data_IF_215746284614
#
_entry.id   IF_215746284614
#
_cell.length_a   1.000
_cell.length_b   1.000
_cell.length_c   1.000
_cell.angle_alpha   90.00
_cell.angle_beta   90.00
_cell.angle_gamma   90.00
#
_symmetry.space_group_name_H-M   'P 1'
#
loop_
_entity.id
_entity.type
_entity.pdbx_description
1 polymer ?
#
# COMPACT_ATOMS: atom_id res chain seq x y z
N UNK A 1 -44.94 12.33 12.85
CA UNK A 1 -44.02 11.71 13.02
C UNK A 1 -43.53 12.25 11.02
N UNK A 2 -44.05 11.43 10.43
CA UNK A 2 -43.47 11.74 8.54
C UNK A 2 -42.90 12.50 8.37
N UNK A 3 -44.19 13.86 8.60
CA UNK A 3 -43.65 14.98 8.19
C UNK A 3 -42.53 15.93 8.79
N UNK A 4 -41.96 15.83 10.06
CA UNK A 4 -41.15 16.00 10.90
C UNK A 4 -39.42 15.42 10.10
N UNK A 5 -39.82 14.14 9.54
CA UNK A 5 -38.84 13.24 9.72
C UNK A 5 -38.32 13.70 7.85
N UNK A 6 -39.26 14.28 6.86
CA UNK A 6 -39.27 14.30 5.58
C UNK A 6 -38.82 15.93 5.66
N UNK A 7 -38.87 16.80 6.92
CA UNK A 7 -38.23 18.09 6.74
C UNK A 7 -36.73 18.30 7.16
N UNK A 8 -36.55 17.60 7.90
CA UNK A 8 -35.45 17.06 8.78
C UNK A 8 -34.22 16.88 7.20
N UNK A 9 -34.94 15.75 6.23
CA UNK A 9 -33.94 15.12 5.02
C UNK A 9 -33.62 16.42 4.15
N UNK A 10 -35.08 17.07 3.91
CA UNK A 10 -34.90 18.55 3.06
C UNK A 10 -33.97 19.23 3.21
N UNK A 11 -33.96 19.57 4.55
CA UNK A 11 -32.85 20.39 5.27
C UNK A 11 -31.44 20.32 5.22
N UNK A 12 -31.46 18.67 5.47
CA UNK A 12 -29.66 18.14 5.34
C UNK A 12 -29.53 17.78 3.55
N UNK A 13 -30.70 17.49 2.87
CA UNK A 13 -30.36 17.93 1.19
C UNK A 13 -30.10 19.46 1.03
N UNK A 14 -30.64 20.45 1.05
CA UNK A 14 -30.27 21.72 0.90
C UNK A 14 -29.33 22.30 1.47
N UNK A 15 -28.43 21.65 2.60
CA UNK A 15 -27.11 22.16 3.10
C UNK A 15 -26.49 21.62 2.51
N UNK A 16 -26.11 19.73 2.43
CA UNK A 16 -25.91 19.28 1.28
C UNK A 16 -25.19 20.09 -0.32
N UNK A 17 -26.43 20.72 -0.71
CA UNK A 17 -26.12 21.38 -1.68
C UNK A 17 -26.03 22.49 -2.09
N UNK A 18 -26.18 23.60 -1.05
CA UNK A 18 -25.31 24.51 -0.69
C UNK A 18 -24.32 24.50 -0.57
N UNK A 19 -23.66 23.31 0.21
CA UNK A 19 -22.30 23.07 0.53
C UNK A 19 -21.60 23.14 -0.82
N UNK A 20 -22.20 22.28 -2.03
CA UNK A 20 -21.75 21.81 -3.06
C UNK A 20 -21.50 22.96 -4.07
N UNK A 21 -22.29 24.06 -4.11
CA UNK A 21 -22.06 25.12 -4.64
C UNK A 21 -21.33 26.29 -4.26
N UNK A 22 -20.83 26.18 -3.07
CA UNK A 22 -20.09 26.98 -2.43
C UNK A 22 -18.68 26.91 -3.23
N UNK A 23 -17.71 27.77 -3.07
CA UNK A 23 -16.24 28.01 -3.68
C UNK A 23 -15.83 25.92 -3.42
N UNK A 24 -15.49 26.00 -1.87
CA UNK A 24 -14.54 24.51 -1.72
C UNK A 24 -15.68 23.75 -1.85
N UNK A 25 -16.97 23.85 -1.88
CA UNK A 25 -17.67 22.71 -2.50
C UNK A 25 -17.54 22.00 -3.95
N UNK A 26 -17.70 23.28 -4.60
CA UNK A 26 -16.83 23.32 -6.18
C UNK A 26 -14.98 22.99 -6.44
N UNK A 27 -14.75 23.07 -5.42
CA UNK A 27 -13.45 22.53 -5.01
C UNK A 27 -13.19 21.29 -5.09
N UNK A 28 -13.76 20.63 -4.20
CA UNK A 28 -14.10 19.07 -4.05
C UNK A 28 -15.18 18.24 -4.90
N UNK A 29 -15.69 19.05 -5.64
CA UNK A 29 -16.19 18.21 -7.19
C UNK A 29 -15.21 18.37 -8.06
N UNK A 30 -14.49 19.34 -8.34
CA UNK A 30 -13.39 19.69 -9.18
C UNK A 30 -12.31 18.35 -9.13
N UNK A 31 -11.80 18.45 -7.61
CA UNK A 31 -11.02 17.27 -7.20
C UNK A 31 -11.60 16.14 -7.60
N UNK A 32 -12.77 15.54 -7.31
CA UNK A 32 -13.44 14.44 -7.37
C UNK A 32 -13.37 14.14 -9.16
N UNK A 33 -13.88 15.04 -9.71
CA UNK A 33 -14.07 15.17 -11.26
C UNK A 33 -12.77 15.02 -11.68
N UNK A 34 -11.66 15.12 -11.37
CA UNK A 34 -9.96 15.19 -11.28
C UNK A 34 -9.87 13.94 -11.21
N UNK A 35 -10.07 13.08 -10.22
CA UNK A 35 -9.90 11.75 -10.00
C UNK A 35 -11.16 10.51 -10.85
N UNK A 36 -11.83 11.71 -11.83
CA UNK A 36 -12.40 10.25 -12.71
C UNK A 36 -11.92 10.39 -14.00
N UNK A 37 -11.03 11.92 -14.40
CA UNK A 37 -10.34 12.70 -15.75
C UNK A 37 -9.29 12.27 -15.57
N UNK A 38 -8.62 11.12 -14.95
CA UNK A 38 -6.77 11.34 -14.67
C UNK A 38 -6.61 10.36 -16.31
N UNK A 39 -7.99 9.68 -16.30
CA UNK A 39 -7.86 8.85 -17.51
C UNK A 39 -7.50 9.24 -18.96
N UNK A 40 -8.13 11.59 -18.90
CA UNK A 40 -7.88 11.96 -19.90
C UNK A 40 -6.49 12.01 -19.85
N UNK A 41 -5.79 12.15 -19.34
CA UNK A 41 -4.46 12.34 -19.30
C UNK A 41 -3.44 11.50 -19.06
N UNK A 42 -3.91 9.92 -19.43
CA UNK A 42 -3.35 8.99 -19.98
C UNK A 42 -2.87 9.72 -21.53
N UNK A 43 -1.29 9.81 -21.39
CA UNK A 43 -0.78 9.72 -22.38
C UNK A 43 -0.91 9.19 -23.39
N UNK A 44 -1.37 9.92 -24.41
CA UNK A 44 -2.17 8.98 -26.13
C UNK A 44 -3.25 9.18 -26.21
N UNK A 45 -4.33 9.32 -24.86
CA UNK A 45 -5.74 9.74 -24.99
C UNK A 45 -5.70 10.86 -25.33
N UNK A 46 -5.13 11.89 -24.52
CA UNK A 46 -4.82 13.23 -25.02
C UNK A 46 -4.62 13.77 -26.16
N UNK A 47 -3.97 12.92 -26.98
CA UNK A 47 -3.27 13.00 -28.45
C UNK A 47 -4.87 12.71 -29.19
N UNK A 48 -5.42 11.72 -29.05
CA UNK A 48 -6.53 11.02 -29.38
C UNK A 48 -8.28 12.29 -29.31
N UNK A 49 -8.11 12.94 -28.51
CA UNK A 49 -8.65 14.08 -27.90
C UNK A 49 -8.08 15.14 -28.71
N UNK A 50 -6.81 15.34 -28.49
CA UNK A 50 -6.78 16.30 -29.46
C UNK A 50 -6.76 16.65 -30.76
N UNK A 51 -6.45 15.53 -31.49
CA UNK A 51 -7.43 15.10 -32.77
C UNK A 51 -8.17 14.97 -33.24
N UNK A 52 -9.28 14.79 -32.35
CA UNK A 52 -10.79 14.81 -32.35
C UNK A 52 -11.14 16.29 -32.06
N UNK A 53 -10.89 17.10 -31.14
CA UNK A 53 -11.01 18.53 -31.09
C UNK A 53 -11.19 19.00 -32.10
N UNK A 54 -9.27 18.95 -32.78
CA UNK A 54 -9.35 19.83 -33.87
C UNK A 54 -9.95 19.14 -35.01
N UNK A 55 -10.38 18.08 -35.18
CA UNK A 55 -11.45 18.01 -36.64
C UNK A 55 -12.96 18.44 -36.23
N UNK A 56 -12.91 18.49 -34.64
CA UNK A 56 -14.76 19.50 -34.65
C UNK A 56 -14.59 20.70 -34.41
N UNK A 57 -13.51 21.20 -34.11
CA UNK A 57 -13.25 22.79 -34.19
C UNK A 57 -13.09 23.87 -35.36
N UNK A 58 -13.24 23.59 -36.61
CA UNK A 58 -13.41 23.83 -37.82
C UNK A 58 -15.17 23.83 -37.67
N UNK A 59 -15.55 22.53 -37.76
CA UNK A 59 -17.27 22.78 -37.44
C UNK A 59 -18.12 22.89 -36.47
N UNK A 60 -17.44 23.40 -35.24
CA UNK A 60 -17.81 23.24 -33.91
C UNK A 60 -19.27 24.48 -34.54
N UNK A 61 -19.27 25.40 -35.59
CA UNK A 61 -20.52 26.36 -35.82
C UNK A 61 -21.22 25.57 -36.50
N UNK A 62 -21.44 24.79 -36.94
CA UNK A 62 -22.27 23.75 -38.10
C UNK A 62 -22.88 22.74 -36.86
N UNK A 63 -21.94 22.48 -35.85
CA UNK A 63 -22.93 21.40 -34.86
C UNK A 63 -23.51 22.16 -33.93
N UNK A 64 -23.47 23.50 -33.59
CA UNK A 64 -23.86 24.75 -32.38
C UNK A 64 -25.22 24.44 -33.22
N UNK A 65 -25.28 25.05 -34.42
CA UNK A 65 -26.30 25.53 -35.60
C UNK A 65 -27.32 23.98 -35.22
N UNK A 66 -26.80 23.11 -35.52
CA UNK A 66 -27.81 21.46 -35.85
C UNK A 66 -28.16 21.30 -34.08
N UNK A 67 -27.49 21.65 -33.06
CA UNK A 67 -27.75 21.46 -31.62
C UNK A 67 -29.10 22.91 -31.55
N UNK A 68 -29.73 23.66 -32.41
CA UNK A 68 -30.35 25.07 -32.13
C UNK A 68 -29.53 25.64 -31.36
N UNK A 69 -28.36 25.53 -31.07
CA UNK A 69 -27.30 26.90 -30.17
C UNK A 69 -26.77 27.74 -31.49
N UNK A 70 -27.54 27.76 -32.45
CA UNK A 70 -27.42 28.79 -33.28
C UNK A 70 -27.68 29.91 -32.50
N UNK A 71 -26.73 31.19 -32.70
CA UNK A 71 -26.87 32.48 -32.18
C UNK A 71 -27.82 33.19 -32.95
N UNK A 72 -29.13 33.22 -32.14
CA UNK A 72 -30.15 34.27 -32.41
C UNK A 72 -30.01 35.11 -34.01
N UNK A 73 -30.27 34.13 -34.87
CA UNK A 73 -31.06 34.46 -36.53
C UNK A 73 -29.63 35.74 -37.26
N UNK A 74 -28.78 35.55 -36.43
CA UNK A 74 -27.92 37.04 -36.91
C UNK A 74 -27.16 36.28 -38.39
N UNK A 75 -27.86 36.96 -39.19
CA UNK A 75 -27.25 35.91 -40.91
C UNK A 75 -25.85 37.05 -40.79
N UNK A 76 -25.00 36.09 -41.08
CA UNK A 76 -23.87 36.12 -41.18
C UNK A 76 -23.58 36.33 -42.33
N UNK A 77 -23.96 37.58 -43.28
CA UNK A 77 -23.88 37.68 -44.61
C UNK A 77 -22.59 38.37 -45.26
N UNK A 78 -22.28 37.96 -46.15
CA UNK A 78 -21.45 37.84 -46.47
C UNK A 78 -19.89 39.21 -47.13
N UNK A 79 -20.16 39.69 -45.88
CA UNK A 79 -19.81 40.84 -45.58
C UNK A 79 -18.76 42.30 -44.45
N UNK A 80 -18.87 41.01 -43.44
CA UNK A 80 -18.28 41.30 -42.08
C UNK A 80 -16.79 41.31 -42.98
N UNK A 81 -16.00 42.05 -43.38
CA UNK A 81 -15.01 42.12 -43.65
C UNK A 81 -13.96 41.67 -42.67
N UNK A 82 -12.91 40.59 -42.89
CA UNK A 82 -12.15 40.13 -42.65
C UNK A 82 -10.82 41.19 -42.00
N UNK A 83 -11.59 41.92 -40.70
CA UNK A 83 -10.53 42.67 -39.96
C UNK A 83 -9.70 41.88 -39.36
N UNK A 84 -8.15 41.88 -39.90
CA UNK A 84 -7.42 40.91 -39.77
C UNK A 84 -6.93 41.01 -38.19
N UNK A 85 -8.15 40.39 -37.18
CA UNK A 85 -7.16 39.95 -36.16
C UNK A 85 -5.83 39.45 -36.27
N UNK A 86 -4.66 39.58 -35.93
CA UNK A 86 -2.86 39.32 -36.22
C UNK A 86 -3.09 37.75 -35.87
N UNK A 87 -3.29 37.32 -36.77
CA UNK A 87 -3.38 35.66 -36.53
C UNK A 87 -1.91 35.37 -35.77
N UNK A 88 -1.75 35.13 -34.71
CA UNK A 88 -0.55 34.48 -34.27
C UNK A 88 -0.77 33.23 -34.93
N UNK A 89 0.36 33.24 -35.71
CA UNK A 89 0.78 31.70 -36.76
C UNK A 89 1.60 31.45 -35.86
N UNK A 90 1.13 30.84 -34.95
CA UNK A 90 1.98 29.92 -33.97
C UNK A 90 2.73 28.80 -35.06
N UNK A 91 4.19 29.19 -34.98
CA UNK A 91 5.03 28.64 -35.59
C UNK A 91 4.47 26.96 -36.44
N UNK A 92 4.67 27.04 -37.79
CA UNK A 92 4.18 25.33 -37.97
C UNK A 92 4.79 24.20 -37.57
N UNK A 93 3.90 23.41 -36.74
CA UNK A 93 4.61 22.63 -35.87
C UNK A 93 5.93 21.52 -37.05
N UNK A 94 6.76 21.26 -37.05
CA UNK A 94 7.73 20.75 -37.74
C UNK A 94 7.31 19.21 -37.50
N UNK A 95 7.58 18.68 -38.63
CA UNK A 95 7.43 17.25 -38.71
C UNK A 95 8.20 16.41 -37.42
N UNK A 96 9.20 16.78 -37.15
CA UNK A 96 9.61 16.13 -36.11
C UNK A 96 9.71 16.40 -34.68
N UNK A 97 9.13 17.98 -34.39
CA UNK A 97 8.07 18.29 -33.48
C UNK A 97 6.75 17.08 -33.03
N UNK A 98 6.59 17.18 -33.79
CA UNK A 98 4.92 16.26 -34.22
C UNK A 98 5.09 14.94 -33.84
N UNK A 99 6.33 14.50 -34.47
CA UNK A 99 6.79 12.72 -34.33
C UNK A 99 7.33 12.64 -32.97
N UNK A 100 8.05 13.79 -32.34
CA UNK A 100 8.56 13.75 -31.09
C UNK A 100 7.74 13.69 -29.63
N UNK A 101 6.24 14.42 -30.04
CA UNK A 101 5.71 14.00 -28.97
C UNK A 101 4.73 12.85 -29.32
N UNK A 102 4.41 12.41 -30.40
CA UNK A 102 3.59 11.27 -30.30
C UNK A 102 4.64 9.97 -29.99
N UNK A 103 6.54 9.98 -29.73
CA UNK A 103 7.01 9.24 -29.14
C UNK A 103 6.65 9.39 -27.71
N UNK A 104 6.72 10.52 -27.48
CA UNK A 104 7.41 10.78 -25.86
C UNK A 104 5.60 9.80 -25.31
N UNK A 105 4.40 10.67 -26.04
CA UNK A 105 3.33 9.95 -25.77
C UNK A 105 3.03 8.55 -25.41
N UNK A 106 3.45 7.70 -26.85
CA UNK A 106 3.52 6.39 -26.67
C UNK A 106 4.48 5.61 -25.88
N UNK A 107 5.80 6.30 -25.29
CA UNK A 107 6.70 5.64 -24.91
C UNK A 107 6.25 6.24 -23.03
N UNK A 108 5.35 7.13 -22.74
CA UNK A 108 4.88 7.13 -21.39
C UNK A 108 3.81 6.87 -21.13
N UNK A 109 2.91 5.96 -22.63
CA UNK A 109 1.45 5.32 -22.22
C UNK A 109 2.33 3.98 -22.17
N UNK A 110 3.25 3.34 -22.70
CA UNK A 110 3.67 1.89 -22.39
C UNK A 110 4.40 2.29 -20.75
N UNK A 111 5.24 2.73 -20.34
CA UNK A 111 5.44 2.88 -19.18
C UNK A 111 4.19 3.08 -18.00
N UNK A 112 3.31 3.86 -18.18
CA UNK A 112 2.08 3.45 -17.20
C UNK A 112 1.44 2.12 -17.26
N UNK A 113 1.72 1.59 -18.89
CA UNK A 113 0.43 0.26 -18.83
C UNK A 113 1.27 -0.66 -17.99
N UNK A 114 2.71 -0.46 -18.45
CA UNK A 114 3.62 -1.40 -17.59
C UNK A 114 3.71 -1.17 -16.00
N UNK A 115 3.18 -0.47 -15.49
CA UNK A 115 3.30 -0.24 -13.93
C UNK A 115 1.67 -0.74 -13.50
N UNK A 116 0.67 0.07 -14.60
CA UNK A 116 -1.02 -1.14 -14.37
C UNK A 116 -0.94 -2.54 -14.12
N UNK A 117 -0.19 -3.02 -15.07
CA UNK A 117 0.12 -4.55 -15.29
C UNK A 117 1.06 -5.00 -14.16
N UNK A 118 2.06 -4.21 -13.91
CA UNK A 118 2.43 -4.92 -12.63
C UNK A 118 1.53 -4.87 -11.25
N UNK A 119 0.84 -3.82 -10.84
CA UNK A 119 0.03 -3.62 -9.61
C UNK A 119 -1.30 -4.26 -10.22
N UNK A 120 -1.93 -4.73 -11.05
CA UNK A 120 -2.89 -5.67 -11.55
C UNK A 120 -2.72 -6.80 -11.36
N UNK A 121 -1.35 -7.68 -11.35
CA UNK A 121 -0.98 -8.66 -11.24
C UNK A 121 -0.82 -8.93 -10.07
N UNK A 122 -0.09 -8.00 -9.07
CA UNK A 122 -0.22 -7.85 -7.81
C UNK A 122 -1.65 -7.93 -7.06
N UNK A 123 -2.41 -7.17 -7.32
CA UNK A 123 -4.06 -7.02 -6.76
C UNK A 123 -4.11 -8.48 -6.96
N UNK A 124 -4.09 -9.40 -7.87
CA UNK A 124 -4.63 -10.63 -7.84
C UNK A 124 -3.94 -11.93 -7.29
N UNK A 125 -3.00 -11.44 -7.08
CA UNK A 125 -2.47 -12.48 -6.31
C UNK A 125 -2.31 -12.40 -4.96
N UNK A 126 -2.52 -11.37 -4.09
CA UNK A 126 -2.67 -10.89 -2.68
C UNK A 126 -4.59 -10.86 -2.60
N UNK A 127 -5.00 -11.02 -3.38
CA UNK A 127 -6.67 -11.21 -3.25
C UNK A 127 -6.73 -12.71 -3.03
N UNK A 128 -6.70 -12.53 -1.44
CA UNK A 128 -7.36 -13.83 -1.34
C UNK A 128 -8.54 -14.89 -1.58
N UNK A 129 -9.85 -13.95 -2.07
CA UNK A 129 -10.49 -14.95 -2.62
C UNK A 129 -10.19 -15.53 -4.50
N UNK A 130 -9.35 -14.06 -4.94
CA UNK A 130 -8.51 -14.61 -6.42
C UNK A 130 -7.75 -15.92 -6.17
N UNK A 131 -6.90 -15.61 -5.02
CA UNK A 131 -5.59 -16.59 -4.98
C UNK A 131 -5.99 -18.82 -4.48
N UNK A 132 -7.30 -18.59 -4.15
CA UNK A 132 -8.27 -19.73 -3.44
C UNK A 132 -8.56 -20.36 -4.60
N UNK A 133 -9.24 -19.53 -5.77
CA UNK A 133 -10.23 -19.79 -6.56
C UNK A 133 -8.96 -20.03 -7.73
N UNK A 134 -8.02 -19.59 -8.08
CA UNK A 134 -7.41 -19.26 -9.32
C UNK A 134 -5.96 -19.24 -8.98
N UNK A 135 -5.10 -20.20 -9.37
CA UNK A 135 -3.96 -20.15 -9.20
C UNK A 135 -2.82 -18.77 -9.83
N UNK A 136 -3.04 -17.69 -9.87
CA UNK A 136 -2.41 -16.94 -10.08
C UNK A 136 -0.86 -16.92 -9.78
N UNK A 137 -0.09 -16.89 -10.53
CA UNK A 137 1.72 -17.27 -10.52
C UNK A 137 1.89 -15.55 -10.99
N UNK A 138 2.20 -14.30 -9.88
CA UNK A 138 2.89 -13.21 -10.62
C UNK A 138 4.40 -13.80 -11.55
N UNK A 139 4.22 -13.14 -12.85
CA UNK A 139 5.24 -12.91 -13.71
C UNK A 139 6.46 -12.36 -13.12
N UNK A 140 7.91 -12.93 -13.06
CA UNK A 140 8.54 -12.44 -12.50
C UNK A 140 9.32 -10.96 -12.64
N UNK A 141 9.10 -10.36 -13.69
CA UNK A 141 9.39 -8.92 -14.07
C UNK A 141 8.06 -7.92 -13.16
N UNK A 142 7.26 -8.25 -13.05
CA UNK A 142 5.49 -7.57 -12.12
C UNK A 142 6.08 -7.93 -10.66
N UNK A 143 6.56 -9.17 -10.45
CA UNK A 143 7.20 -9.17 -8.80
C UNK A 143 7.93 -8.06 -8.52
N UNK A 144 9.41 -8.23 -9.37
CA UNK A 144 10.05 -7.40 -9.01
C UNK A 144 10.27 -6.27 -9.02
N UNK A 145 9.45 -5.37 -9.99
CA UNK A 145 9.20 -4.20 -10.15
C UNK A 145 8.21 -3.46 -8.90
N UNK A 146 7.27 -4.41 -8.54
CA UNK A 146 6.83 -4.00 -7.13
C UNK A 146 7.67 -4.36 -5.98
N UNK A 147 8.29 -5.20 -6.04
CA UNK A 147 9.26 -5.54 -5.00
C UNK A 147 10.64 -4.51 -4.94
N UNK A 148 10.76 -3.68 -6.15
CA UNK A 148 12.02 -2.95 -5.79
C UNK A 148 11.13 -1.74 -6.11
N UNK A 149 10.28 -1.41 -6.26
CA UNK A 149 9.36 0.05 -5.94
C UNK A 149 8.88 -0.09 -4.96
N UNK A 150 9.03 -0.93 -3.96
CA UNK A 150 8.12 -1.14 -2.54
C UNK A 150 6.75 -0.59 -2.24
N UNK A 151 5.80 0.00 -3.81
CA UNK A 151 4.62 -0.03 -3.58
C UNK A 151 3.74 -0.69 -3.09
N UNK A 152 3.99 -2.37 -2.75
CA UNK A 152 2.90 -2.72 -2.33
C UNK A 152 3.41 -2.33 -0.48
N UNK A 153 2.40 -1.44 -0.13
CA UNK A 153 2.23 -1.85 1.01
C UNK A 153 1.47 -2.49 1.69
N UNK A 154 1.42 -3.40 2.58
CA UNK A 154 0.40 -4.42 3.46
C UNK A 154 -1.20 -3.67 4.11
N UNK A 155 -2.10 -3.62 2.91
CA UNK A 155 -2.80 -2.74 3.29
C UNK A 155 -4.06 -3.70 4.15
N UNK A 156 -3.68 -4.98 4.62
CA UNK A 156 -4.35 -5.47 6.00
C UNK A 156 -4.07 -5.15 6.95
N UNK A 157 -3.33 -4.04 7.27
CA UNK A 157 -2.86 -3.00 8.48
C UNK A 157 -4.43 -2.34 8.38
N UNK A 158 -5.26 -2.35 8.09
CA UNK A 158 -6.47 -1.42 7.21
C UNK A 158 -7.87 -2.48 7.85
N UNK A 159 -7.61 -3.86 7.30
CA UNK A 159 -8.73 -4.80 7.29
C UNK A 159 -9.32 -4.77 8.67
N UNK A 160 -10.96 -4.81 8.60
CA UNK A 160 -11.61 -4.48 9.71
C UNK A 160 -10.86 -5.89 10.75
N UNK A 161 -10.63 -6.85 10.28
CA UNK A 161 -9.91 -7.90 11.07
C UNK A 161 -8.32 -7.97 11.29
N UNK A 162 -8.20 -7.04 12.46
CA UNK A 162 -6.73 -7.60 12.64
C UNK A 162 -6.11 -8.50 12.88
N UNK A 163 -5.14 -8.44 12.73
CA UNK A 163 -4.17 -9.80 13.31
C UNK A 163 -4.47 -10.27 14.64
N UNK A 164 -4.93 -11.34 15.07
CA UNK A 164 -4.77 -11.63 16.21
C UNK A 164 -4.38 -13.17 17.07
N UNK A 165 -3.11 -12.71 16.08
CA UNK A 165 -2.25 -14.21 16.73
C UNK A 165 -0.95 -12.73 16.69
N UNK A 166 -0.29 -13.48 17.65
CA UNK A 166 1.41 -12.22 18.52
C UNK A 166 2.10 -13.22 18.46
N UNK A 167 3.35 -12.84 19.20
CA UNK A 167 4.65 -14.04 20.17
C UNK A 167 5.78 -13.29 19.90
N UNK A 168 6.33 -13.91 21.10
CA UNK A 168 7.56 -13.82 21.36
C UNK A 168 8.37 -14.96 21.70
N UNK A 169 10.04 -14.79 21.41
CA UNK A 169 10.78 -15.37 22.09
C UNK A 169 11.11 -15.64 23.41
N UNK A 170 11.15 -16.71 24.14
CA UNK A 170 11.53 -16.91 25.07
C UNK A 170 13.19 -17.69 25.14
N UNK A 171 14.21 -17.27 25.82
CA UNK A 171 15.50 -17.36 25.53
C UNK A 171 15.72 -18.35 27.35
N UNK A 172 15.45 -19.38 27.31
CA UNK A 172 16.21 -20.21 28.38
C UNK A 172 17.72 -20.26 28.52
N UNK A 173 18.28 -19.39 29.17
CA UNK A 173 20.04 -19.66 28.74
C UNK A 173 20.43 -19.74 30.31
N UNK A 174 20.98 -21.30 30.33
CA UNK A 174 21.60 -21.75 31.67
C UNK A 174 23.21 -21.41 31.33
N UNK A 175 23.43 -20.46 32.52
CA UNK A 175 25.20 -20.03 32.52
C UNK A 175 25.61 -20.67 33.09
N UNK A 176 26.98 -20.53 33.33
CA UNK A 176 28.30 -21.73 34.10
C UNK A 176 27.92 -21.84 35.16
N UNK A 177 27.37 -21.14 36.19
CA UNK A 177 26.89 -20.34 37.49
C UNK A 177 26.11 -20.98 37.43
N UNK A 178 25.49 -21.53 36.78
CA UNK A 178 23.52 -21.99 37.14
C UNK A 178 22.41 -21.59 36.96
N UNK A 179 22.77 -19.81 37.01
CA UNK A 179 21.78 -19.15 36.39
C UNK A 179 20.87 -19.30 35.39
N UNK A 180 19.38 -19.49 35.39
CA UNK A 180 19.15 -19.51 34.26
C UNK A 180 18.21 -18.30 33.90
N UNK A 181 18.52 -17.59 32.61
CA UNK A 181 17.70 -15.79 32.44
C UNK A 181 18.00 -16.13 30.96
N UNK A 182 16.45 -15.07 30.50
CA UNK A 182 16.69 -14.38 29.64
C UNK A 182 17.07 -13.48 29.09
N UNK A 183 18.28 -13.49 28.26
CA UNK A 183 19.04 -12.27 27.84
C UNK A 183 18.56 -10.97 27.64
N UNK A 184 16.79 -11.40 26.69
CA UNK A 184 16.15 -10.13 26.27
C UNK A 184 15.79 -9.44 27.58
N UNK A 185 15.41 -9.85 28.55
CA UNK A 185 15.18 -8.88 29.85
C UNK A 185 16.08 -8.89 31.41
N UNK A 186 16.80 -9.90 31.16
CA UNK A 186 18.30 -10.10 32.18
C UNK A 186 17.51 -10.87 33.13
N UNK A 187 16.24 -11.44 33.40
CA UNK A 187 15.51 -11.86 34.26
C UNK A 187 15.13 -13.63 34.07
N UNK A 188 14.73 -14.12 35.26
CA UNK A 188 14.47 -15.60 34.90
C UNK A 188 13.12 -15.68 33.57
N UNK A 189 13.66 -16.84 32.49
CA UNK A 189 12.56 -17.08 31.45
C UNK A 189 10.88 -17.00 31.61
N UNK A 190 9.93 -16.50 31.44
CA UNK A 190 8.82 -16.65 31.73
C UNK A 190 8.24 -16.79 30.28
N UNK A 191 7.33 -18.28 30.37
CA UNK A 191 6.55 -19.33 29.68
C UNK A 191 5.53 -18.41 29.91
N UNK A 192 5.04 -17.60 28.91
CA UNK A 192 3.37 -16.85 29.27
C UNK A 192 3.41 -15.65 28.44
N UNK A 193 2.06 -15.79 27.68
CA UNK A 193 1.51 -15.21 26.96
C UNK A 193 2.39 -13.94 26.80
N UNK A 194 2.74 -13.16 25.33
CA UNK A 194 3.83 -12.30 25.24
C UNK A 194 3.19 -10.95 25.67
N UNK A 195 4.05 -10.36 26.92
CA UNK A 195 4.28 -9.20 27.35
C UNK A 195 5.01 -8.16 26.97
N UNK A 196 5.24 -7.27 25.51
CA UNK A 196 5.91 -6.57 25.62
C UNK A 196 6.23 -4.96 25.65
N UNK A 197 5.81 -5.25 27.16
CA UNK A 197 6.46 -4.43 27.89
C UNK A 197 7.86 -4.62 28.63
N UNK A 198 8.14 -5.68 28.72
CA UNK A 198 8.61 -6.85 29.60
C UNK A 198 10.21 -6.64 28.46
N UNK A 199 10.05 -6.73 27.35
CA UNK A 199 11.17 -6.44 26.29
C UNK A 199 11.48 -4.86 26.22
N UNK A 200 13.19 -4.98 25.84
CA UNK A 200 13.59 -3.48 25.75
C UNK A 200 13.79 -3.57 23.90
N UNK A 201 13.03 -3.99 23.15
CA UNK A 201 12.99 -4.23 21.66
C UNK A 201 12.60 -3.26 20.94
N UNK A 202 13.57 -2.23 19.88
CA UNK A 202 13.05 -2.63 18.17
C UNK A 202 12.08 -2.80 17.39
N UNK A 203 11.61 -2.74 16.62
CA UNK A 203 10.53 -3.29 15.59
C UNK A 203 11.54 -4.24 14.60
N UNK A 204 13.16 -4.12 14.67
CA UNK A 204 13.47 -4.81 13.39
C UNK A 204 13.85 -6.41 14.65
N UNK A 205 14.12 -6.40 16.33
CA UNK A 205 13.80 -7.63 16.98
C UNK A 205 12.76 -8.16 17.15
N UNK A 206 11.53 -7.80 17.07
CA UNK A 206 10.44 -7.81 17.38
C UNK A 206 9.91 -9.06 16.09
N UNK A 207 10.29 -8.47 14.94
CA UNK A 207 10.48 -8.83 13.34
C UNK A 207 10.91 -9.92 13.19
N UNK A 208 12.15 -9.86 13.72
CA UNK A 208 13.31 -11.18 13.35
C UNK A 208 12.91 -12.53 14.64
N UNK A 209 12.57 -11.67 15.73
CA UNK A 209 11.83 -12.87 16.82
C UNK A 209 10.82 -13.64 16.31
N UNK A 210 9.76 -13.67 15.28
CA UNK A 210 8.53 -13.67 15.12
C UNK A 210 8.93 -14.80 13.48
N UNK A 211 9.88 -13.86 12.97
CA UNK A 211 10.55 -14.92 11.83
C UNK A 211 11.78 -16.08 11.91
N UNK A 212 12.18 -15.71 12.82
CA UNK A 212 13.43 -17.32 12.97
C UNK A 212 12.79 -18.15 13.43
N UNK A 213 11.61 -18.01 14.12
CA UNK A 213 10.59 -19.07 14.42
C UNK A 213 9.99 -20.03 13.51
N UNK A 214 10.03 -19.62 11.98
CA UNK A 214 9.21 -19.96 11.06
C UNK A 214 10.16 -21.50 10.80
N UNK A 215 9.60 -21.94 9.74
CA UNK A 215 10.21 -23.63 9.76
C UNK A 215 11.18 -23.08 8.17
N UNK A 216 10.48 -22.06 7.17
CA UNK A 216 11.52 -21.80 6.25
C UNK A 216 12.61 -20.67 6.48
N UNK A 217 12.88 -20.16 8.02
CA UNK A 217 13.61 -19.68 8.15
C UNK A 217 14.99 -20.62 9.20
N UNK A 218 14.67 -21.92 9.11
CA UNK A 218 15.49 -22.58 10.15
C UNK A 218 16.64 -22.60 9.95
N UNK A 219 17.31 -22.32 8.42
CA UNK A 219 18.38 -22.25 7.78
C UNK A 219 19.52 -21.31 8.53
N UNK A 220 18.98 -19.93 9.72
CA UNK A 220 19.57 -19.34 9.84
C UNK A 220 18.79 -19.55 11.58
N UNK A 221 18.70 -20.52 12.01
CA UNK A 221 19.05 -20.88 13.38
C UNK A 221 20.51 -21.12 13.72
N UNK A 222 21.45 -21.83 13.00
CA UNK A 222 22.49 -21.52 13.75
C UNK A 222 23.19 -20.52 13.86
N UNK A 223 23.49 -19.48 12.85
CA UNK A 223 23.75 -18.17 13.33
C UNK A 223 23.56 -17.70 14.66
N UNK A 224 21.94 -18.01 14.80
CA UNK A 224 21.18 -17.27 16.00
C UNK A 224 21.95 -18.01 17.29
N UNK A 225 22.07 -19.61 17.34
CA UNK A 225 22.89 -19.95 18.10
C UNK A 225 24.01 -19.85 18.38
N UNK A 226 25.08 -20.04 17.42
CA UNK A 226 26.25 -18.89 17.73
C UNK A 226 26.78 -17.59 17.94
N UNK A 227 25.46 -16.66 17.81
CA UNK A 227 25.58 -15.54 18.47
C UNK A 227 24.91 -15.89 20.05
N UNK A 228 23.99 -16.12 20.13
CA UNK A 228 23.85 -16.55 21.81
C UNK A 228 25.08 -17.40 22.88
N UNK A 229 25.51 -17.72 21.74
CA UNK A 229 27.09 -18.46 22.02
C UNK A 229 28.14 -17.33 23.15
N UNK A 230 27.98 -16.13 22.72
CA UNK A 230 29.31 -15.27 22.46
C UNK A 230 28.39 -13.92 23.01
N UNK A 231 28.70 -14.20 24.76
CA UNK A 231 28.69 -13.13 25.45
C UNK A 231 28.85 -12.04 25.18
N UNK A 232 28.07 -11.12 25.57
CA UNK A 232 28.25 -9.46 25.09
C UNK A 232 26.92 -8.55 25.27
N UNK A 233 27.54 -7.15 24.91
CA UNK A 233 26.71 -6.30 25.67
C UNK A 233 25.04 -6.07 25.42
N UNK A 234 24.91 -6.86 23.84
CA UNK A 234 24.23 -7.07 22.69
C UNK A 234 22.94 -8.10 23.89
N UNK A 235 23.50 -9.17 24.44
CA UNK A 235 22.71 -9.85 25.54
C UNK A 235 22.76 -9.49 26.57
N UNK A 236 23.10 -8.27 27.05
CA UNK A 236 23.45 -7.87 28.47
C UNK A 236 24.22 -8.71 29.47
N UNK A 237 24.84 -9.70 28.57
CA UNK A 237 25.53 -10.38 29.20
C UNK A 237 27.34 -9.77 29.22
N UNK A 238 27.73 -10.28 30.50
CA UNK A 238 29.43 -9.67 30.51
C UNK A 238 30.64 -11.08 30.03
N UNK A 239 31.40 -10.57 30.10
CA UNK A 239 32.23 -12.15 29.73
C UNK A 239 32.61 -12.99 30.62
N UNK A 240 32.11 -12.55 31.60
CA UNK A 240 32.94 -13.71 32.62
C UNK A 240 31.18 -15.18 33.09
N UNK A 241 29.74 -13.98 31.96
CA UNK A 241 28.92 -14.92 31.97
C UNK A 241 28.75 -16.22 30.43
N UNK A 242 29.66 -17.38 31.06
CA UNK A 242 29.67 -18.27 30.10
C UNK A 242 28.69 -18.94 29.70
N UNK A 243 28.00 -18.69 28.36
CA UNK A 243 26.57 -19.77 28.20
C UNK A 243 26.95 -21.45 28.24
N UNK A 244 26.43 -22.14 29.37
CA UNK A 244 26.25 -23.28 29.41
C UNK A 244 25.45 -24.02 28.54
N UNK A 245 23.95 -23.71 28.43
CA UNK A 245 23.09 -24.57 28.18
C UNK A 245 21.99 -23.32 27.66
N UNK A 246 21.27 -23.56 26.56
CA UNK A 246 19.99 -22.83 26.14
C UNK A 246 19.03 -23.86 25.38
N UNK A 247 17.68 -22.96 25.84
CA UNK A 247 16.33 -23.33 24.91
C UNK A 247 15.86 -22.58 24.67
N UNK A 248 15.42 -21.72 23.54
CA UNK A 248 14.79 -21.08 22.55
C UNK A 248 13.32 -21.17 22.32
N UNK A 249 12.33 -20.59 22.95
CA UNK A 249 10.81 -21.20 22.77
C UNK A 249 10.06 -20.01 21.76
N UNK A 250 9.33 -20.03 20.86
CA UNK A 250 8.79 -19.46 20.49
C UNK A 250 6.57 -19.27 20.99
N UNK A 251 6.91 -18.45 21.97
CA UNK A 251 5.41 -18.47 22.53
C UNK A 251 4.07 -17.42 21.88
N UNK A 252 3.60 -18.17 20.70
CA UNK A 252 2.30 -17.59 20.18
C UNK A 252 1.06 -17.13 21.16
N UNK A 253 0.41 -16.64 20.96
CA UNK A 253 -0.79 -16.07 21.75
C UNK A 253 -1.47 -15.35 21.08
N UNK A 254 -2.99 -15.35 21.43
CA UNK A 254 -4.19 -14.79 20.77
C UNK A 254 -4.57 -13.72 21.44
N UNK A 255 -4.52 -12.74 21.06
CA UNK A 255 -4.92 -11.36 21.31
C UNK A 255 -6.34 -11.36 21.63
N UNK A 256 -6.98 -10.82 22.60
CA UNK A 256 -8.37 -10.91 23.27
C UNK A 256 -9.07 -10.30 22.07
N UNK A 257 -10.77 -10.12 21.96
CA UNK A 257 -11.41 -9.38 21.14
C UNK A 257 -11.35 -7.52 22.18
N UNK A 258 -11.57 -6.68 21.08
CA UNK A 258 -11.18 -5.56 21.38
C UNK A 258 -12.37 -5.14 22.38
N UNK A 259 -11.89 -4.61 23.51
CA UNK A 259 -13.39 -4.12 24.58
C UNK A 259 -14.01 -5.17 25.53
N UNK A 260 -13.21 -6.43 25.32
CA UNK A 260 -13.60 -7.42 25.61
C UNK A 260 -13.16 -7.63 27.30
N UNK A 261 -11.86 -6.88 27.88
CA UNK A 261 -11.29 -6.68 29.05
C UNK A 261 -10.69 -8.17 29.30
N UNK A 262 -10.45 -9.25 28.30
CA UNK A 262 -9.84 -10.81 28.71
C UNK A 262 -8.42 -10.28 28.20
N UNK A 263 -7.79 -10.84 28.99
CA UNK A 263 -6.09 -11.24 28.71
C UNK A 263 -5.50 -12.15 27.89
N UNK A 264 -4.52 -11.65 26.85
CA UNK A 264 -4.09 -13.17 26.16
C UNK A 264 -3.63 -13.97 26.33
N UNK A 265 -4.16 -15.08 25.79
CA UNK A 265 -4.25 -16.34 25.95
C UNK A 265 -2.81 -17.49 25.07
N UNK A 266 -2.36 -17.94 25.66
CA UNK A 266 -1.48 -18.70 25.02
C UNK A 266 -2.02 -19.93 24.21
N UNK A 267 -1.52 -20.01 22.13
CA UNK A 267 -2.33 -20.53 21.17
C UNK A 267 -0.98 -21.07 20.71
N UNK A 268 0.18 -21.22 21.22
CA UNK A 268 1.21 -22.19 20.76
C UNK A 268 2.67 -22.00 21.26
N UNK A 269 3.20 -22.87 21.46
CA UNK A 269 4.66 -23.28 21.87
C UNK A 269 5.39 -24.29 20.91
N UNK A 270 6.34 -23.17 20.40
CA UNK A 270 7.54 -24.12 19.97
C UNK A 270 8.79 -24.24 20.46
N UNK A 271 9.15 -24.94 20.51
CA UNK A 271 11.10 -25.19 20.11
C UNK A 271 11.84 -24.93 19.23
N UNK A 272 12.19 -23.79 19.01
CA UNK A 272 13.08 -23.20 17.93
C UNK A 272 14.24 -23.75 17.83
N UNK A 273 14.63 -23.88 18.96
CA UNK A 273 16.46 -24.75 18.83
C UNK A 273 17.02 -24.57 20.47
N UNK A 274 17.83 -25.70 20.68
CA UNK A 274 18.23 -26.28 21.76
C UNK A 274 19.67 -26.21 21.66
N UNK A 275 20.65 -26.22 22.73
CA UNK A 275 22.24 -26.21 22.37
C UNK A 275 22.23 -26.63 24.16
N UNK A 276 23.41 -27.79 24.13
CA UNK A 276 23.82 -28.43 23.17
C UNK A 276 22.57 -29.56 22.76
N UNK A 277 22.59 -30.24 21.21
CA UNK A 277 21.74 -30.71 20.67
C UNK A 277 22.35 -32.08 21.06
N UNK A 278 21.31 -33.49 20.72
CA UNK A 278 21.74 -34.19 20.49
C UNK A 278 21.83 -34.71 19.07
N UNK A 279 21.66 -34.57 17.65
CA UNK A 279 21.44 -34.38 16.36
C UNK A 279 22.00 -34.10 15.71
N UNK A 280 23.37 -33.47 16.24
CA UNK A 280 23.62 -32.01 15.44
C UNK A 280 22.98 -31.10 15.06
N UNK A 281 22.67 -29.97 14.72
CA UNK A 281 22.21 -28.98 14.51
C UNK A 281 20.93 -29.29 13.22
#
# INVERSE_FOLDING_TARGET
>A
NDTEAAEIYARSYATLFRSLITPPGVELLKRGLRLLTWIAFVPGIDQIKGAAYDAFAPRRHTVSAWLGMGTCGVDFGAGLGADETPQTVLPADSGARRAMRWARGGLATLVVAFFLSATFTQVLVENAWVRRRIKVQQPEWGRDTVRLGRWFRGWSMFAPDAPKRDGCLVMDVTLADGRRIDPQTMKEPVFAPCDVRRFSFDQFWGSYSMRIAMRRNEVYRKEFAEWLRRPGPRLGLTKDDRVKAFEVYYIGDKSPTPGSGEVPVEDERILVMKWPSKKGW
#
